data_IF_486439951394
#
_entry.id   IF_486439951394
#
_cell.length_a   1.000
_cell.length_b   1.000
_cell.length_c   1.000
_cell.angle_alpha   90.00
_cell.angle_beta   90.00
_cell.angle_gamma   90.00
#
_symmetry.space_group_name_H-M   'P 1'
#
loop_
_entity.id
_entity.type
_entity.pdbx_description
1 polymer ?
#
# COMPACT_ATOMS: atom_id res chain seq x y z
N UNK A 1 -19.04 -8.94 -5.67
CA UNK A 1 -18.04 -9.51 -6.49
C UNK A 1 -17.58 -11.04 -5.64
N UNK A 2 -17.51 -12.27 -6.29
CA UNK A 2 -17.63 -13.30 -5.76
C UNK A 2 -15.83 -12.98 -4.51
N UNK A 3 -16.24 -13.68 -3.33
CA UNK A 3 -15.30 -12.86 -2.67
C UNK A 3 -13.95 -14.28 -2.76
N UNK A 4 -12.34 -13.93 -2.81
CA UNK A 4 -11.62 -15.08 -3.15
C UNK A 4 -11.75 -16.65 -1.99
N UNK A 5 -11.55 -17.60 -3.05
CA UNK A 5 -11.73 -18.75 -2.31
C UNK A 5 -10.93 -19.07 -1.45
N UNK A 6 -9.91 -18.50 -1.12
CA UNK A 6 -8.50 -18.95 -0.08
C UNK A 6 -7.88 -17.88 0.61
N UNK A 7 -8.87 -16.82 0.76
CA UNK A 7 -8.37 -15.56 1.33
C UNK A 7 -9.81 -15.38 2.36
N UNK A 8 -9.62 -14.95 3.89
CA UNK A 8 -10.50 -14.26 4.64
C UNK A 8 -11.02 -13.04 4.41
N UNK A 9 -11.79 -12.29 4.75
CA UNK A 9 -12.41 -11.29 4.48
C UNK A 9 -11.56 -9.80 4.76
N UNK A 10 -11.11 -10.25 6.16
CA UNK A 10 -9.98 -9.63 6.58
C UNK A 10 -9.02 -9.38 6.13
N UNK A 11 -8.51 -10.69 5.41
CA UNK A 11 -7.15 -10.61 4.85
C UNK A 11 -7.16 -9.90 3.32
N UNK A 12 -8.22 -10.03 3.30
CA UNK A 12 -8.56 -9.45 1.76
C UNK A 12 -8.95 -7.45 2.04
N UNK A 13 -9.12 -7.03 2.92
CA UNK A 13 -9.34 -5.48 3.29
C UNK A 13 -7.76 -5.11 3.91
N UNK A 14 -7.55 -5.94 4.42
CA UNK A 14 -5.83 -5.60 4.83
C UNK A 14 -5.05 -5.61 3.94
N UNK A 15 -4.54 -6.30 3.55
CA UNK A 15 -4.25 -6.70 2.01
C UNK A 15 -4.60 -5.57 0.77
N UNK A 16 -5.87 -5.10 0.49
CA UNK A 16 -6.36 -3.84 -0.01
C UNK A 16 -5.92 -2.48 0.27
N UNK A 17 -6.07 -2.43 1.88
CA UNK A 17 -5.55 -1.28 2.55
C UNK A 17 -4.12 -1.32 2.08
N UNK A 18 -2.92 -2.08 2.16
CA UNK A 18 -1.63 -1.68 2.15
C UNK A 18 -1.22 -1.49 0.30
N UNK A 19 -1.79 -2.41 -0.42
CA UNK A 19 -1.86 -2.00 -1.78
C UNK A 19 -2.11 -0.87 -2.22
N UNK A 20 -3.08 -0.26 -1.78
CA UNK A 20 -3.85 1.33 -1.78
C UNK A 20 -2.67 2.46 -1.32
N UNK A 21 -2.24 2.07 -0.15
CA UNK A 21 -1.34 3.21 -0.14
C UNK A 21 0.01 2.93 -0.72
N UNK A 22 0.86 1.81 -1.02
CA UNK A 22 1.91 1.49 -1.79
C UNK A 22 1.37 1.75 -3.33
N UNK A 23 0.32 1.80 -3.87
CA UNK A 23 -0.04 2.79 -5.26
C UNK A 23 -0.80 4.01 -5.22
N UNK A 24 -0.95 4.45 -4.17
CA UNK A 24 -1.10 5.67 -4.01
C UNK A 24 -2.76 6.18 -4.20
N UNK A 25 -3.71 4.69 -4.44
CA UNK A 25 -4.96 4.91 -5.07
C UNK A 25 -5.95 5.29 -3.66
N UNK A 26 -6.27 7.16 -3.73
CA UNK A 26 -7.33 7.53 -2.56
C UNK A 26 -8.51 6.70 -2.83
N UNK A 27 -9.18 6.56 -4.03
CA UNK A 27 -10.95 5.77 -3.87
C UNK A 27 -10.63 4.55 -2.87
N UNK A 28 -9.60 3.30 -3.72
CA UNK A 28 -9.58 2.27 -3.80
C UNK A 28 -8.77 2.09 -1.94
N UNK A 29 -8.33 3.37 -1.22
CA UNK A 29 -8.12 2.97 0.42
C UNK A 29 -9.75 3.61 0.84
N UNK A 30 -10.66 4.75 0.59
CA UNK A 30 -11.28 5.06 1.38
C UNK A 30 -12.46 3.52 1.17
N UNK A 31 -12.41 2.45 0.22
CA UNK A 31 -13.08 1.33 0.12
C UNK A 31 -12.92 0.24 1.20
N UNK A 32 -11.73 -0.07 0.79
CA UNK A 32 -10.95 -0.85 1.65
C UNK A 32 -11.19 -0.73 3.05
N UNK A 33 -10.78 0.58 3.42
CA UNK A 33 -10.79 0.92 4.92
C UNK A 33 -12.56 0.54 5.56
N UNK A 34 -13.36 1.28 4.65
CA UNK A 34 -14.79 0.75 5.21
C UNK A 34 -15.24 -0.81 5.22
N UNK A 35 -14.70 -1.26 4.49
CA UNK A 35 -15.13 -2.81 4.43
C UNK A 35 -13.93 -3.35 5.31
N UNK A 36 -12.83 -3.24 5.26
CA UNK A 36 -12.13 -3.12 6.87
C UNK A 36 -13.21 -3.01 8.04
N UNK A 37 -13.55 -2.34 8.25
CA UNK A 37 -14.80 -2.04 9.48
C UNK A 37 -15.23 -2.78 9.19
N UNK A 38 -16.60 -2.68 8.26
CA UNK A 38 -17.28 -3.67 8.57
C UNK A 38 -17.23 -5.11 8.63
N UNK A 39 -16.09 -5.65 8.18
CA UNK A 39 -15.43 -7.18 8.71
C UNK A 39 -14.95 -7.32 10.01
N UNK A 40 -14.79 -6.03 10.57
CA UNK A 40 -14.52 -6.43 12.04
C UNK A 40 -12.70 -6.53 12.19
N UNK A 41 -11.85 -6.25 11.01
CA UNK A 41 -10.66 -5.50 11.96
C UNK A 41 -10.59 -4.70 12.76
N UNK A 42 -9.35 -4.50 13.37
CA UNK A 42 -9.40 -3.34 14.25
C UNK A 42 -8.93 -2.60 13.73
N UNK A 43 -8.60 -1.01 14.46
CA UNK A 43 -7.77 -0.27 13.87
C UNK A 43 -6.53 -0.58 14.23
N UNK A 44 -5.93 -1.14 15.45
CA UNK A 44 -4.78 -1.72 14.95
C UNK A 44 -4.21 -2.65 13.76
N UNK A 45 -4.96 -3.15 13.23
CA UNK A 45 -4.43 -4.31 12.25
C UNK A 45 -4.35 -3.25 10.81
N UNK A 46 -5.47 -2.01 10.99
CA UNK A 46 -5.56 -1.31 9.94
C UNK A 46 -4.58 -0.34 9.75
N UNK A 47 -4.24 0.24 10.95
CA UNK A 47 -2.61 1.05 11.07
C UNK A 47 -1.28 0.09 10.93
N UNK A 48 -1.37 -1.39 11.13
CA UNK A 48 -0.38 -2.26 11.06
C UNK A 48 -0.29 -2.40 9.08
N UNK A 49 -1.33 -2.57 8.16
CA UNK A 49 -1.38 -2.64 7.17
C UNK A 49 -0.80 -1.26 6.13
N UNK A 50 -1.30 -0.38 7.09
CA UNK A 50 -1.11 1.30 6.57
C UNK A 50 0.59 1.80 6.26
N UNK A 51 1.19 0.86 7.64
CA UNK A 51 2.54 0.74 7.62
C UNK A 51 3.35 0.09 6.73
N UNK A 52 2.92 -1.37 6.53
CA UNK A 52 3.06 -1.96 5.38
C UNK A 52 3.29 -1.35 4.03
N UNK A 53 2.17 -0.38 3.34
CA UNK A 53 2.22 -0.24 2.12
C UNK A 53 2.73 1.52 2.22
N UNK A 54 3.10 2.08 3.33
CA UNK A 54 4.23 2.76 3.35
C UNK A 54 5.43 2.46 3.10
N UNK A 55 5.77 1.44 3.86
CA UNK A 55 7.29 0.62 4.00
C UNK A 55 7.63 0.20 1.86
N UNK A 56 6.34 -0.74 1.42
CA UNK A 56 6.32 -0.98 0.10
C UNK A 56 6.80 0.70 -0.83
N UNK A 57 5.59 1.52 -0.45
CA UNK A 57 6.08 2.54 -1.18
C UNK A 57 7.27 3.12 -0.95
N UNK A 58 7.90 3.08 -0.08
CA UNK A 58 9.31 3.79 0.00
C UNK A 58 10.00 3.41 -0.91
N UNK A 59 10.27 2.18 -1.05
CA UNK A 59 11.07 1.50 -2.14
C UNK A 59 11.43 2.21 -3.03
N UNK A 60 10.33 2.37 -3.99
CA UNK A 60 10.31 3.12 -5.25
C UNK A 60 10.82 4.63 -5.47
N UNK A 61 10.25 5.49 -4.34
CA UNK A 61 10.97 6.18 -3.99
C UNK A 61 12.05 6.85 -3.99
N UNK A 62 12.60 5.69 -3.19
CA UNK A 62 14.53 5.70 -3.11
C UNK A 62 14.60 5.63 -4.12
N UNK A 63 14.29 4.65 -4.93
CA UNK A 63 14.86 4.23 -6.27
C UNK A 63 14.98 5.21 -7.42
N UNK A 64 13.95 6.12 -7.51
CA UNK A 64 13.76 6.79 -8.19
C UNK A 64 15.13 7.90 -7.90
N UNK A 65 14.70 8.39 -6.71
CA UNK A 65 15.64 9.67 -6.00
C UNK A 65 17.41 8.91 -6.18
N UNK A 66 17.68 8.03 -6.35
CA UNK A 66 19.35 7.59 -6.50
C UNK A 66 19.35 7.38 -7.79
N UNK A 67 18.19 6.80 -8.85
CA UNK A 67 18.51 6.83 -10.26
C UNK A 67 18.97 8.04 -10.63
N UNK A 68 17.76 9.64 -10.36
CA UNK A 68 18.07 11.44 -10.48
C UNK A 68 19.52 11.37 -10.13
N UNK A 69 20.22 10.80 -9.02
CA UNK A 69 21.24 11.40 -8.80
C UNK A 69 22.24 10.52 -9.67
N UNK A 70 22.29 9.77 -9.91
CA UNK A 70 23.56 8.60 -10.84
C UNK A 70 23.08 9.55 -12.37
N UNK A 71 22.45 9.90 -12.89
CA UNK A 71 22.03 10.77 -13.89
C UNK A 71 22.29 12.04 -14.35
N UNK A 72 22.35 12.80 -12.79
CA UNK A 72 23.17 14.15 -12.48
C UNK A 72 24.82 13.88 -12.81
N UNK A 73 25.12 12.82 -11.99
CA UNK A 73 26.73 13.11 -11.79
C UNK A 73 27.27 12.49 -13.04
N UNK A 74 26.95 11.59 -13.96
CA UNK A 74 27.10 10.78 -14.96
C UNK A 74 26.87 12.06 -15.96
N UNK A 75 26.31 12.77 -15.93
CA UNK A 75 25.75 14.20 -16.79
C UNK A 75 27.03 15.29 -17.11
N UNK A 76 27.97 15.23 -15.69
CA UNK A 76 29.07 16.26 -15.84
C UNK A 76 29.63 15.81 -16.54
N UNK A 77 30.47 16.14 -18.02
CA UNK A 77 31.77 16.44 -18.77
C UNK A 77 32.36 17.31 -18.44
#
# INVERSE_FOLDING_TARGET
>A
MEQFKHLDAKTIELAGIAASIAGGCRPCLDYHFKRAIEVGCTLDQIKESVELGKMIKQRPINDIYEHAEKLIINSKI
#
